data_IF_893483934332
#
_entry.id   IF_893483934332
#
_cell.length_a   1.000
_cell.length_b   1.000
_cell.length_c   1.000
_cell.angle_alpha   90.00
_cell.angle_beta   90.00
_cell.angle_gamma   90.00
#
_symmetry.space_group_name_H-M   'P 1'
#
loop_
_entity.id
_entity.type
_entity.pdbx_description
1 polymer ?
#
# COMPACT_ATOMS: atom_id res chain seq x y z
N UNK A 1 11.88 5.50 0.00
CA UNK A 1 12.25 5.75 1.26
C UNK A 1 13.00 7.37 0.88
N UNK A 2 12.48 8.60 1.17
CA UNK A 2 12.68 10.05 0.56
C UNK A 2 14.03 10.36 0.92
N UNK A 3 14.35 10.18 2.63
CA UNK A 3 15.54 10.61 2.87
C UNK A 3 17.01 10.19 2.33
N UNK A 4 16.59 8.48 2.07
CA UNK A 4 17.93 7.59 1.85
C UNK A 4 17.95 7.68 -0.07
N UNK A 5 16.61 8.10 -0.61
CA UNK A 5 16.48 7.14 -1.97
C UNK A 5 16.71 5.95 -2.47
N UNK A 6 16.30 5.31 -1.29
CA UNK A 6 16.40 3.70 -1.74
C UNK A 6 15.07 3.31 -1.46
N UNK A 7 14.66 2.14 -2.82
CA UNK A 7 13.38 1.21 -2.72
C UNK A 7 13.31 0.84 -1.47
N UNK A 8 12.23 1.18 -1.15
CA UNK A 8 11.42 0.36 0.43
C UNK A 8 10.44 -0.77 0.46
N UNK A 9 9.87 -1.02 -0.73
CA UNK A 9 9.08 -2.29 -1.39
C UNK A 9 8.02 -1.98 -2.71
N UNK A 10 7.20 -2.17 -2.82
CA UNK A 10 6.13 -2.17 -3.98
C UNK A 10 4.71 -2.76 -3.68
N UNK A 11 4.15 -2.42 -4.47
CA UNK A 11 2.26 -2.17 -4.41
C UNK A 11 2.14 -3.19 -5.57
N UNK A 12 1.43 -4.37 -4.55
CA UNK A 12 0.73 -5.26 -5.83
C UNK A 12 -0.66 -4.79 -6.49
N UNK A 13 0.02 -4.27 -8.22
CA UNK A 13 -1.53 -4.37 -8.48
C UNK A 13 -2.33 -5.06 -9.63
N UNK A 14 -3.66 -5.89 -9.10
CA UNK A 14 -4.03 -6.54 -10.25
C UNK A 14 -3.96 -6.02 -12.01
N UNK A 15 -4.25 -6.83 -12.20
CA UNK A 15 -4.05 -6.54 -13.87
C UNK A 15 -5.52 -7.69 -14.62
N UNK A 16 -6.36 -7.61 -15.48
CA UNK A 16 -7.19 -7.91 -16.41
C UNK A 16 -7.32 -8.07 -17.55
N UNK A 17 -6.19 -8.85 -18.39
CA UNK A 17 -6.06 -8.77 -19.99
C UNK A 17 -7.39 -9.78 -20.08
N UNK A 18 -8.01 -9.72 -21.18
CA UNK A 18 -8.59 -10.18 -21.67
C UNK A 18 -9.05 -10.89 -22.52
N UNK A 19 -8.67 -12.19 -23.35
CA UNK A 19 -8.46 -12.77 -24.82
C UNK A 19 -9.14 -11.94 -25.96
N UNK A 20 -10.18 -11.52 -25.62
CA UNK A 20 -11.15 -11.02 -26.67
C UNK A 20 -10.94 -9.28 -26.46
N UNK A 21 -11.59 -8.74 -25.21
CA UNK A 21 -11.29 -7.05 -24.83
C UNK A 21 -9.98 -6.42 -24.63
N UNK A 22 -8.56 -7.63 -24.94
CA UNK A 22 -7.75 -6.80 -23.74
C UNK A 22 -7.84 -6.69 -22.43
N UNK A 23 -6.70 -5.50 -22.87
CA UNK A 23 -6.78 -5.16 -20.98
C UNK A 23 -8.14 -4.22 -20.71
N UNK A 24 -8.78 -4.66 -19.18
CA UNK A 24 -9.90 -3.99 -18.33
C UNK A 24 -9.45 -3.35 -17.34
N UNK A 25 -9.39 -2.65 -17.26
CA UNK A 25 -9.21 -1.34 -16.22
C UNK A 25 -9.53 -1.99 -14.59
N UNK A 26 -8.77 -1.65 -13.36
CA UNK A 26 -9.30 -2.36 -12.27
C UNK A 26 -10.67 -1.44 -11.46
N UNK A 27 -10.31 -0.49 -12.05
CA UNK A 27 -11.71 0.88 -11.48
C UNK A 27 -13.09 0.26 -12.37
N UNK A 28 -13.29 -0.52 -13.51
CA UNK A 28 -14.19 -1.35 -13.82
C UNK A 28 -14.58 -2.91 -13.31
N UNK A 29 -13.04 -3.87 -13.62
CA UNK A 29 -13.72 -4.83 -12.73
C UNK A 29 -13.50 -5.53 -11.70
N UNK A 30 -12.71 -4.37 -10.44
CA UNK A 30 -13.03 -4.51 -9.02
C UNK A 30 -14.57 -4.15 -8.61
N UNK A 31 -15.03 -3.18 -9.03
CA UNK A 31 -16.61 -3.00 -8.26
C UNK A 31 -17.40 -4.45 -9.13
N UNK A 32 -17.07 -5.05 -10.04
CA UNK A 32 -17.58 -6.15 -10.68
C UNK A 32 -17.63 -7.47 -9.68
N UNK A 33 -16.41 -7.40 -9.41
CA UNK A 33 -15.90 -8.81 -8.57
C UNK A 33 -16.31 -8.72 -6.87
N UNK A 34 -16.36 -7.32 -6.46
CA UNK A 34 -16.32 -7.04 -5.32
C UNK A 34 -18.11 -7.34 -4.94
N UNK A 35 -18.77 -6.89 -5.85
CA UNK A 35 -20.64 -7.06 -5.83
C UNK A 35 -20.72 -8.67 -6.19
N UNK A 36 -19.91 -9.15 -6.56
CA UNK A 36 -20.09 -10.91 -7.03
C UNK A 36 -19.88 -11.92 -5.88
N UNK A 37 -18.37 -11.40 -5.08
CA UNK A 37 -18.51 -11.88 -3.66
C UNK A 37 -16.72 -12.61 -4.37
N UNK A 38 -16.31 -12.52 -5.76
CA UNK A 38 -15.03 -12.59 -6.48
C UNK A 38 -13.47 -12.47 -5.86
N UNK A 39 -14.20 -11.33 -5.54
CA UNK A 39 -12.66 -10.57 -5.01
C UNK A 39 -12.24 -11.66 -3.69
N UNK A 40 -12.63 -12.10 -2.84
CA UNK A 40 -11.93 -12.58 -1.33
C UNK A 40 -11.37 -13.81 -2.70
N UNK A 41 -11.08 -14.42 -3.40
CA UNK A 41 -10.56 -15.51 -3.97
C UNK A 41 -9.61 -14.72 -5.13
N UNK A 42 -9.71 -13.60 -5.29
CA UNK A 42 -9.01 -12.74 -6.22
C UNK A 42 -7.84 -12.09 -5.15
N UNK A 43 -8.10 -11.69 -4.17
CA UNK A 43 -7.02 -11.36 -3.19
C UNK A 43 -6.40 -11.86 -2.80
N UNK A 44 -6.83 -13.30 -2.35
CA UNK A 44 -6.28 -14.74 -2.03
C UNK A 44 -5.02 -14.69 -3.19
N UNK A 45 -5.44 -14.71 -4.18
CA UNK A 45 -4.36 -14.81 -5.36
C UNK A 45 -3.60 -14.16 -5.20
N UNK A 46 -3.59 -12.52 -5.35
CA UNK A 46 -3.02 -11.80 -5.34
C UNK A 46 -1.95 -11.58 -4.11
N UNK A 47 -2.17 -11.97 -2.66
CA UNK A 47 -1.52 -11.74 -2.07
C UNK A 47 -0.64 -13.42 -2.33
N UNK A 48 -0.75 -14.59 -3.01
CA UNK A 48 -0.14 -15.62 -2.96
C UNK A 48 1.16 -15.32 -4.09
N UNK A 49 0.84 -14.98 -5.37
CA UNK A 49 1.38 -14.27 -6.75
C UNK A 49 2.34 -13.20 -5.95
N UNK A 50 2.12 -12.68 -5.28
CA UNK A 50 2.65 -11.35 -4.89
C UNK A 50 3.90 -11.68 -4.07
N UNK A 51 4.07 -12.28 -2.73
CA UNK A 51 5.10 -12.69 -2.11
C UNK A 51 5.61 -14.30 -2.72
N UNK A 52 5.17 -15.02 -3.93
CA UNK A 52 6.24 -15.59 -4.96
C UNK A 52 6.76 -14.54 -5.69
N UNK A 53 6.63 -12.92 -6.09
CA UNK A 53 6.98 -12.48 -6.77
C UNK A 53 8.24 -11.39 -5.91
N UNK A 54 7.77 -11.26 -4.74
CA UNK A 54 8.84 -10.76 -3.76
C UNK A 54 10.11 -11.71 -3.59
N UNK A 55 9.71 -12.68 -3.24
CA UNK A 55 10.67 -14.04 -2.91
C UNK A 55 12.00 -14.00 -4.31
N UNK A 56 10.94 -13.67 -5.37
CA UNK A 56 11.96 -14.24 -6.62
C UNK A 56 12.83 -13.18 -6.73
N UNK A 57 12.18 -11.50 -6.69
CA UNK A 57 12.73 -10.47 -6.96
C UNK A 57 14.07 -10.17 -5.41
N UNK A 58 13.86 -10.20 -4.63
CA UNK A 58 14.82 -10.41 -3.28
C UNK A 58 16.19 -11.51 -3.70
N UNK A 59 15.78 -12.31 -4.55
CA UNK A 59 16.81 -13.65 -4.63
C UNK A 59 17.69 -13.25 -5.69
N UNK A 60 17.07 -12.10 -6.71
CA UNK A 60 17.67 -12.09 -7.98
C UNK A 60 18.03 -10.73 -7.95
N UNK A 61 17.70 -9.89 -6.99
CA UNK A 61 17.91 -8.41 -7.39
C UNK A 61 19.37 -8.22 -6.20
N UNK A 62 19.73 -9.09 -5.09
CA UNK A 62 20.90 -8.85 -4.08
C UNK A 62 20.63 -7.46 -3.52
N UNK A 63 19.59 -7.20 -2.74
CA UNK A 63 19.19 -6.02 -1.94
C UNK A 63 19.77 -5.94 -0.89
N UNK A 64 20.18 -4.73 -0.69
CA UNK A 64 20.74 -4.72 1.00
C UNK A 64 19.85 -4.58 2.13
N UNK A 65 18.82 -4.51 2.08
CA UNK A 65 17.59 -4.61 3.02
C UNK A 65 16.48 -5.48 2.63
N UNK A 66 15.68 -5.35 3.55
CA UNK A 66 13.99 -6.68 3.47
C UNK A 66 13.52 -5.33 2.30
N UNK A 67 12.92 -5.57 1.55
CA UNK A 67 11.66 -4.73 0.62
C UNK A 67 10.58 -5.80 0.82
N UNK A 68 9.35 -4.77 1.39
CA UNK A 68 8.34 -5.09 1.61
C UNK A 68 7.01 -5.14 0.31
N UNK A 69 5.75 -6.13 0.54
CA UNK A 69 5.32 -5.81 -0.50
C UNK A 69 3.87 -5.43 -0.29
N UNK A 70 3.00 -4.51 -0.45
CA UNK A 70 1.59 -3.98 -0.18
C UNK A 70 0.48 -4.85 -0.96
N UNK A 71 -0.43 -4.97 -0.88
CA UNK A 71 -1.44 -5.88 -0.95
C UNK A 71 -2.82 -5.18 -0.56
N UNK A 72 -3.47 -4.63 -1.92
CA UNK A 72 -5.11 -4.52 -1.40
C UNK A 72 -5.96 -5.51 -0.85
N UNK A 73 -7.06 -5.06 -0.05
CA UNK A 73 -7.94 -5.88 0.45
C UNK A 73 -9.01 -5.20 0.95
N UNK A 74 -10.23 -5.60 0.08
CA UNK A 74 -11.98 -5.62 0.14
C UNK A 74 -12.21 -5.20 1.43
N UNK A 75 -13.47 -5.23 2.16
CA UNK A 75 -14.39 -5.29 3.25
C UNK A 75 -14.56 -6.61 3.30
N UNK A 76 -14.83 -6.82 2.03
CA UNK A 76 -15.36 -8.76 2.13
C UNK A 76 -14.62 -9.93 2.63
N UNK A 77 -13.01 -9.23 2.23
CA UNK A 77 -11.99 -10.03 2.70
C UNK A 77 -12.29 -9.62 4.37
N UNK A 78 -11.95 -8.71 4.69
CA UNK A 78 -12.44 -8.62 6.09
C UNK A 78 -13.42 -9.66 6.75
N UNK A 79 -14.36 -9.48 5.65
CA UNK A 79 -16.11 -9.90 6.82
C UNK A 79 -15.99 -12.07 6.76
N UNK A 80 -14.53 -12.49 5.76
CA UNK A 80 -14.82 -13.55 5.69
C UNK A 80 -14.20 -14.24 7.17
N UNK A 81 -14.69 -15.03 7.82
CA UNK A 81 -14.08 -15.38 9.22
C UNK A 81 -13.03 -17.03 8.94
N UNK A 82 -12.25 -16.90 7.88
CA UNK A 82 -11.00 -17.75 7.78
C UNK A 82 -9.85 -16.57 7.37
N UNK A 83 -10.50 -15.20 7.21
CA UNK A 83 -9.59 -14.10 6.40
C UNK A 83 -7.71 -14.54 7.23
N UNK A 84 -7.94 -14.15 8.33
CA UNK A 84 -6.49 -14.23 9.01
C UNK A 84 -5.80 -15.38 8.85
N UNK A 85 -6.36 -16.58 9.00
CA UNK A 85 -6.00 -17.57 9.05
C UNK A 85 -5.42 -18.10 7.43
N UNK A 86 -6.17 -17.69 6.72
CA UNK A 86 -5.47 -17.70 5.24
C UNK A 86 -4.16 -17.25 4.92
N UNK A 87 -4.47 -15.57 5.58
CA UNK A 87 -3.34 -14.90 4.85
C UNK A 87 -1.86 -15.36 5.95
N UNK A 88 -2.09 -15.97 6.57
CA UNK A 88 -1.27 -16.44 7.81
C UNK A 88 -0.33 -17.68 6.95
N UNK A 89 -1.49 -18.40 6.54
CA UNK A 89 -1.42 -20.17 5.87
C UNK A 89 -0.66 -19.61 4.26
N UNK A 90 -1.06 -18.40 3.31
CA UNK A 90 -0.32 -18.16 2.68
C UNK A 90 1.06 -17.54 2.99
N UNK A 91 1.44 -16.50 4.04
CA UNK A 91 2.99 -16.00 4.26
C UNK A 91 3.18 -17.38 4.67
N UNK A 92 3.11 -18.38 5.31
CA UNK A 92 3.90 -19.41 5.87
C UNK A 92 4.41 -20.43 4.85
N UNK A 93 3.33 -20.98 4.20
CA UNK A 93 3.87 -21.22 3.19
C UNK A 93 5.13 -20.39 1.44
N UNK A 94 5.14 -19.29 1.69
CA UNK A 94 6.28 -18.88 1.10
C UNK A 94 7.49 -18.39 2.24
N UNK A 95 8.53 -18.19 1.31
CA UNK A 95 9.91 -17.93 1.82
C UNK A 95 10.12 -16.22 2.10
N UNK A 96 8.53 -15.32 2.16
CA UNK A 96 8.27 -14.20 3.01
C UNK A 96 8.52 -13.58 4.26
N UNK A 97 8.82 -12.81 4.85
CA UNK A 97 9.01 -12.83 6.49
C UNK A 97 7.35 -12.29 6.67
N UNK A 98 6.39 -11.87 7.94
CA UNK A 98 4.84 -11.60 7.69
C UNK A 98 5.66 -10.04 7.97
N UNK A 99 7.22 -9.76 8.67
CA UNK A 99 6.90 -7.95 8.98
C UNK A 99 7.34 -7.14 7.18
N UNK A 100 7.30 -8.51 5.82
CA UNK A 100 7.60 -7.51 4.64
C UNK A 100 5.92 -7.69 4.04
N UNK A 101 4.75 -7.97 4.56
CA UNK A 101 3.23 -8.28 4.21
C UNK A 101 2.51 -7.06 4.66
N UNK A 102 2.73 -6.02 4.06
CA UNK A 102 1.87 -4.85 4.43
C UNK A 102 0.37 -5.03 3.52
N UNK A 103 -1.11 -5.11 4.60
CA UNK A 103 -1.90 -5.54 4.35
C UNK A 103 -2.47 -3.78 3.93
N UNK A 104 -3.27 -3.73 2.97
CA UNK A 104 -3.90 -2.15 2.34
C UNK A 104 -5.18 -2.59 2.74
N UNK A 105 -5.54 -1.42 3.54
CA UNK A 105 -6.96 -1.38 3.50
C UNK A 105 -7.89 0.42 3.07
N UNK A 106 -8.51 0.27 2.93
CA UNK A 106 -9.46 2.07 2.44
C UNK A 106 -9.89 2.80 3.78
N UNK A 107 -10.30 3.68 4.18
CA UNK A 107 -10.45 4.26 5.24
C UNK A 107 -12.17 3.89 5.59
N UNK A 108 -12.64 3.66 4.41
CA UNK A 108 -14.45 3.19 4.63
C UNK A 108 -14.62 1.65 5.04
N UNK A 109 -13.24 0.99 4.97
CA UNK A 109 -13.56 -0.40 5.82
C UNK A 109 -13.59 0.11 6.97
N UNK A 110 -12.74 0.33 7.70
CA UNK A 110 -12.94 0.96 9.09
C UNK A 110 -13.94 1.57 9.67
N UNK A 111 -15.11 2.12 9.41
CA UNK A 111 -16.17 2.83 9.80
C UNK A 111 -17.41 2.73 9.59
N UNK A 112 -17.10 0.90 8.70
CA UNK A 112 -18.13 0.13 8.31
C UNK A 112 -18.72 -1.04 9.63
N UNK A 113 -17.52 -1.59 10.73
CA UNK A 113 -17.68 -2.19 11.07
C UNK A 113 -16.47 -2.16 12.26
N UNK A 114 -16.35 -1.29 13.09
CA UNK A 114 -15.17 -0.87 14.09
C UNK A 114 -14.81 -1.64 14.74
N UNK A 115 -15.44 -2.35 15.46
CA UNK A 115 -14.88 -3.42 16.53
C UNK A 115 -14.29 -4.82 15.89
N UNK A 116 -15.02 -5.39 14.89
CA UNK A 116 -14.60 -6.61 13.89
C UNK A 116 -13.59 -5.96 13.21
N UNK A 117 -13.15 -4.58 12.15
CA UNK A 117 -12.15 -4.61 11.84
C UNK A 117 -10.73 -4.20 13.14
N UNK A 118 -10.88 -3.91 14.12
CA UNK A 118 -10.10 -3.81 14.89
C UNK A 118 -9.27 -5.40 15.50
N UNK A 119 -10.88 -6.10 15.36
CA UNK A 119 -9.93 -7.38 16.75
C UNK A 119 -9.12 -8.21 15.24
N UNK A 120 -9.95 -7.98 13.98
CA UNK A 120 -9.15 -8.69 12.87
C UNK A 120 -7.89 -8.14 12.32
N UNK A 121 -7.86 -6.50 12.63
CA UNK A 121 -6.13 -5.88 12.14
C UNK A 121 -5.21 -6.08 13.57
N UNK A 122 -5.75 -6.47 14.78
CA UNK A 122 -4.76 -6.83 15.47
C UNK A 122 -4.88 -8.71 15.93
N UNK A 123 -5.33 -9.32 15.09
CA UNK A 123 -4.65 -10.29 14.62
C UNK A 123 -3.68 -10.33 13.46
N UNK A 124 -3.86 -9.79 12.82
CA UNK A 124 -3.02 -9.93 11.13
C UNK A 124 -1.67 -9.03 11.85
N UNK A 125 -1.36 -7.97 12.87
CA UNK A 125 -0.63 -7.08 13.37
C UNK A 125 0.49 -7.62 14.43
N UNK A 126 -0.23 -9.07 15.19
CA UNK A 126 0.37 -9.80 16.09
C UNK A 126 1.20 -11.19 15.17
N UNK A 127 0.59 -10.97 14.25
CA UNK A 127 1.14 -12.02 13.39
C UNK A 127 2.15 -11.57 12.50
N UNK A 128 2.57 -10.78 12.98
CA UNK A 128 3.85 -9.71 12.48
C UNK A 128 3.81 -8.95 10.95
N UNK A 129 2.59 -8.67 10.37
CA UNK A 129 2.12 -7.94 9.25
C UNK A 129 2.17 -6.69 9.31
N UNK A 130 1.90 -5.69 8.91
CA UNK A 130 2.00 -4.03 9.04
C UNK A 130 0.89 -3.61 8.43
N UNK A 131 0.32 -2.50 8.37
CA UNK A 131 -1.17 -2.41 8.49
C UNK A 131 -1.07 -0.90 8.09
N UNK A 132 -1.37 -0.85 6.15
CA UNK A 132 -2.04 0.63 5.56
C UNK A 132 -2.92 1.16 5.66
N UNK A 133 -3.51 2.16 6.21
CA UNK A 133 -4.71 2.76 5.65
C UNK A 133 -4.31 3.43 4.34
N UNK A 134 -5.27 3.36 3.29
CA UNK A 134 -5.29 3.75 1.81
C UNK A 134 -6.03 4.48 1.62
N UNK A 135 -5.68 5.87 0.62
CA UNK A 135 -6.64 6.83 0.31
C UNK A 135 -7.06 7.71 1.49
N UNK A 136 -6.24 7.79 2.15
CA UNK A 136 -6.51 8.58 3.39
C UNK A 136 -6.81 9.91 3.32
N UNK A 137 -7.76 10.74 4.00
CA UNK A 137 -8.86 12.29 3.41
C UNK A 137 -9.60 12.38 2.78
N UNK A 138 -10.08 11.18 1.57
CA UNK A 138 -11.11 11.32 0.83
C UNK A 138 -12.14 10.89 1.58
N UNK A 139 -12.18 10.27 2.71
CA UNK A 139 -13.27 9.80 3.61
C UNK A 139 -13.45 11.21 4.56
N UNK A 140 -14.65 10.42 5.48
CA UNK A 140 -15.24 10.97 6.46
C UNK A 140 -14.34 11.03 7.95
N UNK A 141 -13.28 10.82 7.89
CA UNK A 141 -12.27 10.55 9.06
C UNK A 141 -12.82 11.42 10.27
N UNK A 142 -13.04 10.68 10.89
CA UNK A 142 -12.88 11.25 12.87
C UNK A 142 -11.25 10.95 12.90
N UNK A 143 -10.93 11.72 13.35
CA UNK A 143 -9.16 11.62 13.98
C UNK A 143 -9.34 10.42 15.00
N UNK A 144 -10.20 10.24 15.74
CA UNK A 144 -10.69 9.81 16.88
C UNK A 144 -10.72 8.39 16.55
N UNK A 145 -10.86 7.73 15.37
CA UNK A 145 -10.83 6.37 14.94
C UNK A 145 -9.33 6.05 14.82
N UNK A 146 -8.25 6.45 13.88
CA UNK A 146 -7.09 6.46 13.53
C UNK A 146 -6.55 6.14 15.16
N UNK A 147 -6.51 6.63 15.98
CA UNK A 147 -5.85 6.19 17.16
C UNK A 147 -6.71 4.54 17.82
N UNK A 148 -7.69 4.63 17.42
CA UNK A 148 -8.34 3.15 18.18
C UNK A 148 -8.14 1.85 17.10
N UNK A 149 -7.65 2.25 15.98
CA UNK A 149 -6.81 0.80 15.06
C UNK A 149 -5.53 0.35 15.18
N UNK A 150 -4.50 -0.63 14.81
CA UNK A 150 -3.72 -1.16 15.01
C UNK A 150 -2.76 -1.00 13.32
N UNK A 151 -2.55 0.30 13.12
CA UNK A 151 -2.22 0.81 12.20
C UNK A 151 -0.29 1.52 12.13
N UNK A 152 -0.06 0.62 11.02
CA UNK A 152 1.30 0.81 11.43
C UNK A 152 1.75 2.22 10.02
N UNK A 153 1.05 2.02 8.73
CA UNK A 153 1.24 3.09 7.59
C UNK A 153 0.00 4.04 7.36
N UNK A 154 0.18 5.07 7.14
CA UNK A 154 -0.87 6.01 6.40
C UNK A 154 -0.25 6.31 5.01
N UNK A 155 -1.23 6.22 3.94
CA UNK A 155 -0.87 7.14 2.51
C UNK A 155 -1.60 7.80 2.24
N UNK A 156 -1.28 9.14 1.87
CA UNK A 156 -1.56 10.28 1.71
C UNK A 156 -2.21 10.11 0.19
N UNK A 157 -3.73 10.23 0.06
CA UNK A 157 -4.03 9.83 -1.25
C UNK A 157 -3.53 10.89 -2.64
N UNK A 158 -3.62 10.75 -3.87
CA UNK A 158 -2.66 11.51 -4.80
C UNK A 158 -3.32 12.96 -4.97
N UNK A 159 -4.44 12.79 -4.65
CA UNK A 159 -5.32 14.15 -5.04
C UNK A 159 -5.20 15.19 -4.10
N UNK A 160 -4.27 14.72 -3.28
CA UNK A 160 -3.75 16.11 -2.34
C UNK A 160 -2.48 16.39 -3.08
N UNK A 161 -1.53 15.14 -3.36
CA UNK A 161 -0.15 15.22 -3.53
C UNK A 161 0.06 16.04 -4.53
N UNK A 162 -0.79 15.85 -6.18
CA UNK A 162 -0.71 16.37 -7.14
C UNK A 162 -0.61 18.14 -6.93
N UNK A 163 -1.76 18.87 -6.09
CA UNK A 163 -1.93 20.18 -5.92
C UNK A 163 -1.33 20.94 -4.74
N UNK A 164 -0.16 20.28 -4.31
CA UNK A 164 0.01 21.01 -3.41
C UNK A 164 1.14 21.88 -3.15
N UNK A 165 1.77 21.99 -4.35
CA UNK A 165 2.77 22.87 -5.18
C UNK A 165 2.10 23.89 -5.49
N UNK A 166 0.82 23.91 -6.18
CA UNK A 166 0.16 25.26 -6.40
C UNK A 166 -0.91 25.53 -5.93
N UNK A 167 -1.56 24.76 -4.66
CA UNK A 167 -2.57 25.14 -3.66
C UNK A 167 -1.87 25.33 -2.27
N UNK A 168 -2.04 26.12 -1.62
CA UNK A 168 -1.44 26.70 -0.27
C UNK A 168 -2.61 25.83 0.70
N UNK A 169 -3.81 25.52 0.59
CA UNK A 169 -4.45 24.94 0.99
C UNK A 169 -4.50 23.11 1.09
N UNK A 170 -4.12 22.13 -0.22
CA UNK A 170 -3.84 21.18 -0.25
C UNK A 170 -2.22 20.89 0.51
N UNK A 171 -1.38 22.01 0.14
CA UNK A 171 -0.28 22.24 1.08
C UNK A 171 0.01 22.14 2.69
N UNK A 172 -1.22 22.91 3.10
CA UNK A 172 -1.02 22.86 4.60
C UNK A 172 -2.27 21.67 4.81
N UNK A 173 -2.81 20.68 4.22
CA UNK A 173 -3.20 19.50 4.36
C UNK A 173 -2.66 18.49 4.58
N UNK A 174 -1.67 18.12 3.52
CA UNK A 174 -0.66 17.03 3.43
C UNK A 174 0.22 17.38 5.06
N UNK A 175 0.65 18.63 4.79
CA UNK A 175 1.87 18.99 6.04
C UNK A 175 0.62 18.02 7.41
N UNK A 176 -0.47 18.91 7.20
CA UNK A 176 -1.55 18.68 9.00
C UNK A 176 -1.08 16.52 8.63
N UNK A 177 -1.59 16.42 7.77
CA UNK A 177 -1.67 14.70 7.54
C UNK A 177 -0.11 14.35 7.98
N UNK A 178 1.02 14.40 7.58
CA UNK A 178 2.25 14.21 7.90
C UNK A 178 1.92 14.13 9.01
N UNK A 179 2.12 15.30 9.65
CA UNK A 179 2.16 15.70 11.43
C UNK A 179 1.06 15.06 12.68
N UNK A 180 0.12 14.43 12.16
CA UNK A 180 -1.02 13.85 12.63
C UNK A 180 -0.06 12.03 12.77
N UNK A 181 0.20 11.84 11.59
CA UNK A 181 1.15 10.23 11.30
C UNK A 181 1.58 10.14 12.18
N UNK A 182 2.82 11.76 11.87
CA UNK A 182 4.06 11.46 13.16
C UNK A 182 3.86 11.53 14.57
N UNK A 183 2.53 12.10 15.05
CA UNK A 183 2.28 12.49 16.11
C UNK A 183 1.87 10.75 17.19
N UNK A 184 1.03 9.67 15.84
CA UNK A 184 0.84 8.64 16.25
C UNK A 184 1.63 7.31 15.75
N UNK A 185 3.14 7.96 15.76
CA UNK A 185 4.24 7.22 15.57
C UNK A 185 3.64 5.42 14.04
N UNK A 186 3.30 6.64 13.16
CA UNK A 186 3.04 5.90 11.99
C UNK A 186 3.90 6.12 11.32
N UNK A 187 4.17 5.46 10.02
CA UNK A 187 5.00 5.56 8.77
C UNK A 187 4.24 6.11 8.25
N UNK A 188 4.89 7.32 7.03
CA UNK A 188 3.63 7.74 5.70
C UNK A 188 4.26 7.69 4.55
N UNK A 189 3.28 7.51 3.98
CA UNK A 189 3.68 7.24 2.13
C UNK A 189 2.83 8.52 1.66
N UNK A 190 3.82 9.19 0.83
CA UNK A 190 2.85 9.92 0.12
C UNK A 190 2.79 9.31 -1.97
N UNK A 191 0.94 8.92 -2.07
CA UNK A 191 1.09 8.83 -3.24
C UNK A 191 0.90 9.81 -4.39
N UNK A 192 0.97 9.29 -6.02
CA UNK A 192 1.23 9.86 -7.14
C UNK A 192 1.82 11.37 -7.06
N UNK A 193 3.35 10.73 -6.92
CA UNK A 193 4.11 11.94 -6.80
C UNK A 193 4.87 11.39 -8.51
N UNK A 194 4.40 12.74 -9.06
CA UNK A 194 4.61 12.72 -10.53
C UNK A 194 6.00 13.88 -10.87
N UNK A 195 6.68 14.32 -10.05
CA UNK A 195 7.62 15.69 -10.16
C UNK A 195 8.71 15.06 -9.01
N UNK A 196 10.07 16.50 -9.20
CA UNK A 196 11.24 16.28 -8.04
C UNK A 196 10.56 17.09 -7.54
N UNK A 197 9.76 18.43 -7.61
CA UNK A 197 9.73 19.05 -7.04
C UNK A 197 8.62 18.67 -5.83
N UNK A 198 7.89 17.51 -5.90
CA UNK A 198 6.97 17.10 -5.17
C UNK A 198 7.53 16.17 -3.84
N UNK A 199 8.69 15.49 -4.69
CA UNK A 199 9.10 14.19 -3.72
C UNK A 199 10.40 15.11 -2.69
N UNK A 200 10.63 16.28 -3.36
CA UNK A 200 11.70 17.30 -2.84
C UNK A 200 10.44 18.26 -1.23
N UNK A 201 9.56 18.45 -1.71
CA UNK A 201 8.57 19.43 -0.68
C UNK A 201 7.90 17.91 0.37
N UNK A 202 7.39 16.61 -0.13
CA UNK A 202 7.30 15.94 0.83
C UNK A 202 8.53 15.26 1.92
N UNK A 203 9.72 15.37 1.30
CA UNK A 203 10.57 14.88 1.98
C UNK A 203 11.04 15.96 3.02
N UNK A 204 10.96 17.60 2.47
CA UNK A 204 11.11 18.31 3.61
C UNK A 204 10.17 18.71 4.35
N UNK A 205 8.94 18.37 4.54
CA UNK A 205 7.81 18.48 5.29
C UNK A 205 7.75 16.84 6.13
N UNK A 206 8.66 16.01 5.82
CA UNK A 206 9.39 14.86 7.17
C UNK A 206 8.38 13.56 6.46
N UNK A 207 7.73 13.57 5.04
CA UNK A 207 7.46 12.41 4.51
C UNK A 207 8.48 11.24 4.69
N UNK A 208 7.84 9.72 5.04
CA UNK A 208 8.80 8.75 5.24
C UNK A 208 9.21 8.38 3.80
N UNK A 209 8.16 8.02 3.27
CA UNK A 209 8.07 7.13 1.61
C UNK A 209 7.27 7.90 0.74
N UNK A 210 7.73 7.78 -0.57
CA UNK A 210 6.58 7.78 -1.48
C UNK A 210 6.46 6.96 -2.63
N UNK A 211 5.55 7.04 -3.23
CA UNK A 211 5.08 6.45 -4.72
C UNK A 211 4.48 6.79 -5.63
N UNK A 212 4.63 6.97 -7.32
CA UNK A 212 4.03 7.51 -8.18
C UNK A 212 5.26 7.23 -9.16
N UNK A 213 4.66 8.02 -10.31
CA UNK A 213 5.33 7.81 -11.78
C UNK A 213 6.76 8.61 -11.80
N UNK A 214 6.86 9.64 -10.85
CA UNK A 214 8.43 10.21 -11.03
C UNK A 214 9.03 9.16 -10.49
N UNK A 215 9.35 7.76 -10.04
CA UNK A 215 10.23 6.87 -9.54
C UNK A 215 9.84 5.32 -10.28
N UNK A 216 8.70 5.57 -10.43
CA UNK A 216 8.23 4.50 -11.26
C UNK A 216 6.88 4.06 -12.20
N UNK A 217 6.50 3.70 -13.32
CA UNK A 217 5.03 3.36 -13.37
C UNK A 217 4.93 1.88 -12.67
N UNK A 218 3.92 1.46 -12.71
CA UNK A 218 3.41 -0.03 -12.44
C UNK A 218 4.09 -0.36 -14.15
N UNK A 219 4.95 -1.87 -13.33
CA UNK A 219 5.64 -2.61 -14.51
C UNK A 219 4.59 -4.38 -14.38
N UNK A 220 5.75 -5.45 -15.18
CA UNK A 220 5.48 -6.50 -14.65
C UNK A 220 6.46 -7.04 -13.98
N UNK A 221 6.78 -7.97 -13.24
CA UNK A 221 7.41 -8.74 -12.29
C UNK A 221 9.01 -8.59 -13.18
N UNK A 222 8.83 -9.44 -14.23
CA UNK A 222 9.93 -9.16 -15.26
C UNK A 222 10.84 -8.12 -15.10
N UNK A 223 10.63 -7.10 -15.17
CA UNK A 223 11.18 -5.58 -15.52
C UNK A 223 11.48 -4.99 -13.79
N UNK A 224 10.83 -5.51 -12.83
CA UNK A 224 11.77 -4.99 -11.81
C UNK A 224 12.82 -5.37 -11.36
N UNK A 225 13.27 -6.64 -11.63
CA UNK A 225 14.80 -6.63 -11.10
C UNK A 225 15.59 -5.75 -11.48
N UNK A 226 15.72 -5.59 -12.82
CA UNK A 226 16.16 -4.71 -13.88
C UNK A 226 15.77 -3.55 -13.19
N UNK A 227 15.36 -2.78 -12.96
CA UNK A 227 14.62 -1.81 -12.19
C UNK A 227 15.38 -1.21 -10.90
N UNK A 228 15.21 -2.36 -10.30
CA UNK A 228 15.92 -2.54 -9.25
C UNK A 228 17.75 -2.31 -9.01
N UNK A 229 18.65 -3.02 -9.84
CA UNK A 229 19.63 -3.19 -10.09
C UNK A 229 19.81 -1.42 -10.65
N UNK A 230 19.34 -0.61 -12.00
CA UNK A 230 19.74 0.18 -12.59
C UNK A 230 19.44 1.72 -11.62
N UNK A 231 18.63 1.33 -10.36
CA UNK A 231 18.00 2.37 -9.53
C UNK A 231 18.08 1.85 -8.24
N UNK A 232 19.36 1.50 -7.61
CA UNK A 232 19.64 1.02 -6.20
C UNK A 232 19.30 2.31 -5.28
N UNK A 233 19.66 3.58 -5.89
CA UNK A 233 19.07 4.31 -5.32
C UNK A 233 18.90 5.79 -6.15
N UNK A 234 17.88 6.25 -5.76
CA UNK A 234 17.07 7.06 -6.51
C UNK A 234 17.48 8.44 -5.99
N UNK A 235 18.35 9.94 -7.22
CA UNK A 235 18.58 10.93 -6.71
C UNK A 235 17.39 12.27 -7.08
N UNK A 236 16.94 12.97 -5.89
CA UNK A 236 16.09 13.71 -6.16
C UNK A 236 16.43 15.37 -5.55
#
# INVERSE_FOLDING_TARGET
MLDSGKIAGFEALMRWEHPEKGFISPAVFIPIIEDSGLIVKASAWALKESLMALSRIENRAGYDHELFMSVNFSGRDFAADDFVDSVYETISLSDVSASQVHLEITERLLMGQPDNAKETLSMCQKAGMSISIDDFGTGYSSLSYLHYFPIDTLKIDRSFVKDMLANNGSAALVKAIIGLGKSLNMDIIAEGVESQEEAVALRDLGCDKAQGYYFAKPMPEKEIVDFIIKNRKIEF
#
